data_IF_001286635790
#
_entry.id   IF_001286635790
#
_cell.length_a   1.000
_cell.length_b   1.000
_cell.length_c   1.000
_cell.angle_alpha   90.00
_cell.angle_beta   90.00
_cell.angle_gamma   90.00
#
_symmetry.space_group_name_H-M   'P 1'
#
loop_
_entity.id
_entity.type
_entity.pdbx_description
1 polymer ?
#
# COMPACT_ATOMS: atom_id res chain seq x y z
N UNK A 1 -24.50 3.97 16.57
CA UNK A 1 -23.97 5.44 17.21
C UNK A 1 -22.28 5.84 16.92
N UNK A 2 -21.63 6.95 16.87
CA UNK A 2 -20.33 6.79 16.07
C UNK A 2 -19.14 6.54 16.93
N UNK A 3 -17.85 5.96 16.58
CA UNK A 3 -16.82 5.33 17.92
C UNK A 3 -16.79 6.23 18.84
N UNK A 4 -16.47 6.07 20.12
CA UNK A 4 -15.99 7.20 21.15
C UNK A 4 -14.57 6.36 21.09
N UNK A 5 -13.79 7.30 21.34
CA UNK A 5 -12.21 6.87 21.56
C UNK A 5 -11.73 7.49 22.53
N UNK A 6 -10.74 6.83 23.65
CA UNK A 6 -10.19 7.14 24.61
C UNK A 6 -8.54 6.63 25.21
N UNK A 7 -8.52 7.09 25.52
CA UNK A 7 -6.91 6.12 26.10
C UNK A 7 -7.36 5.16 27.04
N UNK A 8 -7.06 4.17 27.15
CA UNK A 8 -7.49 2.50 28.03
C UNK A 8 -8.70 2.00 27.28
N UNK A 9 -9.76 3.00 26.57
CA UNK A 9 -10.64 2.45 25.87
C UNK A 9 -10.57 1.55 25.09
N UNK A 10 -11.91 0.15 24.81
CA UNK A 10 -11.78 -0.64 23.29
C UNK A 10 -12.32 0.18 22.59
N UNK A 11 -10.76 0.47 22.18
CA UNK A 11 -11.05 1.15 20.64
C UNK A 11 -10.80 0.35 19.28
N UNK A 12 -11.49 0.99 18.33
CA UNK A 12 -11.72 0.54 17.52
C UNK A 12 -10.12 0.93 16.56
N UNK A 13 -9.57 0.00 16.18
CA UNK A 13 -7.75 0.19 15.86
C UNK A 13 -7.84 1.14 14.84
N UNK A 14 -8.51 0.90 13.30
CA UNK A 14 -8.55 1.73 12.20
C UNK A 14 -9.35 3.07 12.93
N UNK A 15 -10.07 3.57 13.74
CA UNK A 15 -11.19 4.94 13.75
C UNK A 15 -10.06 5.54 14.66
N UNK A 16 -8.58 5.01 15.44
CA UNK A 16 -7.90 5.70 16.48
C UNK A 16 -7.02 6.53 15.10
N UNK A 17 -6.80 5.46 14.02
CA UNK A 17 -5.69 5.84 13.20
C UNK A 17 -6.82 6.91 12.37
N UNK A 18 -8.30 7.11 12.04
CA UNK A 18 -8.63 7.55 11.50
C UNK A 18 -8.76 9.50 11.78
N UNK A 19 -8.54 9.16 13.20
CA UNK A 19 -8.53 10.46 14.22
C UNK A 19 -7.15 10.81 14.59
N UNK A 20 -5.98 9.80 14.39
CA UNK A 20 -4.53 10.70 14.38
C UNK A 20 -4.41 10.97 13.01
N UNK A 21 -5.18 10.81 12.03
CA UNK A 21 -4.53 11.47 10.84
C UNK A 21 -5.28 12.33 10.35
N UNK A 22 -6.60 12.51 11.19
CA UNK A 22 -7.47 14.27 10.74
C UNK A 22 -6.94 15.31 11.94
N UNK A 23 -6.03 14.57 13.22
CA UNK A 23 -5.57 15.86 13.61
C UNK A 23 -4.27 15.91 13.34
N UNK A 24 -3.56 15.14 12.40
CA UNK A 24 -2.24 15.65 11.66
C UNK A 24 -2.77 16.36 10.77
N UNK A 25 -3.76 16.47 9.62
CA UNK A 25 -4.50 16.86 8.64
C UNK A 25 -4.77 18.33 9.15
N UNK A 26 -5.38 18.59 10.65
CA UNK A 26 -5.86 19.70 10.86
C UNK A 26 -4.58 21.11 12.12
N UNK A 27 -3.19 19.93 11.31
CA UNK A 27 -1.93 20.68 11.72
C UNK A 27 -1.83 21.04 13.33
N UNK A 28 -1.82 19.50 13.69
CA UNK A 28 -1.82 19.16 15.33
C UNK A 28 -0.60 18.07 15.37
N UNK A 29 0.49 17.89 14.76
CA UNK A 29 1.55 17.29 14.92
C UNK A 29 1.50 16.68 16.42
N UNK A 30 1.23 17.12 17.53
CA UNK A 30 1.29 16.59 18.58
C UNK A 30 0.97 15.52 18.81
N UNK A 31 -0.21 14.38 18.08
CA UNK A 31 -0.62 13.66 17.93
C UNK A 31 0.17 12.26 17.68
N UNK A 32 1.59 12.47 17.41
CA UNK A 32 2.89 11.45 16.61
C UNK A 32 2.36 10.99 14.99
N UNK A 33 2.29 9.70 15.81
CA UNK A 33 2.45 8.51 14.13
C UNK A 33 0.85 8.46 14.22
N UNK A 34 0.25 8.03 13.54
CA UNK A 34 -0.58 7.04 12.75
C UNK A 34 -0.07 6.13 13.31
N UNK A 35 -0.90 5.45 14.14
CA UNK A 35 -0.31 4.02 15.03
C UNK A 35 -1.21 3.31 15.46
N UNK A 36 -2.70 3.98 15.58
CA UNK A 36 -3.59 3.24 15.70
C UNK A 36 -3.29 3.04 17.55
N UNK A 37 -2.64 3.39 18.11
CA UNK A 37 -2.59 3.68 19.55
C UNK A 37 -3.52 5.13 19.91
N UNK A 38 -4.77 5.30 20.86
CA UNK A 38 -4.58 6.22 21.50
C UNK A 38 -4.06 6.43 23.09
N UNK A 39 -3.02 6.50 22.64
CA UNK A 39 -1.78 6.42 23.88
C UNK A 39 -2.15 7.99 24.13
N UNK A 40 -1.20 8.73 25.13
CA UNK A 40 -0.92 9.92 25.71
C UNK A 40 -0.72 10.75 24.47
N UNK A 41 -0.49 11.03 23.50
CA UNK A 41 -0.03 11.71 22.35
C UNK A 41 -0.93 12.11 21.75
N UNK A 42 -2.11 11.23 21.50
CA UNK A 42 -3.10 10.99 20.71
C UNK A 42 -4.18 11.59 21.75
N UNK A 43 -4.20 11.58 23.04
CA UNK A 43 -4.68 12.27 23.94
C UNK A 43 -5.03 13.73 24.01
N UNK A 44 -3.35 14.12 24.30
CA UNK A 44 -3.20 15.71 24.35
C UNK A 44 -3.38 15.95 23.14
N UNK A 45 -3.35 15.75 21.87
CA UNK A 45 -3.86 15.83 20.73
C UNK A 45 -5.08 16.25 20.40
N UNK A 46 -5.92 15.76 20.77
CA UNK A 46 -7.30 15.44 21.05
C UNK A 46 -7.60 16.74 22.09
N UNK A 47 -6.90 17.06 23.19
CA UNK A 47 -7.11 18.46 23.79
C UNK A 47 -7.18 19.26 23.50
N UNK A 48 -5.92 19.47 22.24
CA UNK A 48 -5.89 20.23 21.64
C UNK A 48 -6.99 21.22 20.77
N UNK A 49 -7.25 20.24 19.53
CA UNK A 49 -8.26 20.06 18.83
C UNK A 49 -9.24 20.74 19.59
N UNK A 50 -9.83 20.06 20.75
CA UNK A 50 -11.01 21.03 21.61
C UNK A 50 -11.03 22.15 22.17
N UNK A 51 -9.91 22.31 22.64
CA UNK A 51 -9.30 23.88 23.00
C UNK A 51 -9.61 24.58 21.91
N UNK A 52 -8.64 24.18 20.86
CA UNK A 52 -9.14 25.04 19.76
C UNK A 52 -10.47 25.49 18.96
N UNK A 53 -11.32 24.35 19.23
CA UNK A 53 -13.06 24.94 18.80
C UNK A 53 -13.98 25.00 20.10
N UNK A 54 -13.01 25.48 21.24
CA UNK A 54 -13.82 25.95 22.41
C UNK A 54 -15.33 24.52 23.03
N UNK A 55 -14.25 23.19 22.94
CA UNK A 55 -15.15 22.33 23.44
C UNK A 55 -13.94 22.43 25.35
N UNK A 56 -15.05 21.72 25.96
CA UNK A 56 -14.48 20.99 26.99
C UNK A 56 -13.59 19.62 26.54
N UNK A 57 -12.12 20.12 27.57
CA UNK A 57 -10.58 19.53 27.10
C UNK A 57 -10.53 17.88 27.64
N UNK A 58 -11.61 17.25 27.80
CA UNK A 58 -11.47 16.23 27.97
C UNK A 58 -10.30 15.13 27.20
N UNK A 59 -10.00 14.96 26.09
CA UNK A 59 -8.98 14.65 25.83
C UNK A 59 -9.55 13.39 24.90
N UNK A 60 -10.91 13.16 24.80
CA UNK A 60 -11.85 11.77 24.31
C UNK A 60 -12.74 12.59 22.98
N UNK A 61 -12.40 11.28 22.77
CA UNK A 61 -13.50 11.96 21.29
C UNK A 61 -14.97 11.17 21.60
N UNK A 62 -15.28 12.21 21.98
CA UNK A 62 -16.69 12.10 22.55
C UNK A 62 -18.04 12.15 21.34
N UNK A 63 -18.99 12.37 22.06
CA UNK A 63 -19.81 12.56 21.01
C UNK A 63 -19.98 14.06 20.57
N UNK A 64 -19.78 15.36 21.36
CA UNK A 64 -19.39 16.54 21.08
C UNK A 64 -18.05 16.60 20.24
N UNK A 65 -16.85 16.73 20.53
CA UNK A 65 -16.12 16.03 19.80
C UNK A 65 -16.22 16.12 18.04
N UNK A 66 -16.75 14.78 18.06
CA UNK A 66 -17.35 13.85 17.11
C UNK A 66 -18.13 15.04 15.97
N UNK A 67 -19.00 15.84 17.00
CA UNK A 67 -20.29 16.39 15.94
C UNK A 67 -19.32 17.60 15.53
N UNK A 68 -18.46 17.90 16.23
CA UNK A 68 -17.40 19.44 16.13
C UNK A 68 -16.67 18.53 14.72
N UNK A 69 -15.75 18.09 14.87
CA UNK A 69 -15.12 17.15 14.08
C UNK A 69 -15.68 17.29 12.60
N UNK A 70 -16.98 17.13 12.39
CA UNK A 70 -17.66 16.19 11.16
C UNK A 70 -17.46 17.93 10.24
N UNK A 71 -17.88 19.03 11.44
CA UNK A 71 -17.71 20.40 10.18
C UNK A 71 -16.42 20.41 9.67
N UNK A 72 -15.31 19.86 9.88
CA UNK A 72 -14.10 19.77 9.63
C UNK A 72 -13.94 19.28 8.99
N UNK A 73 -14.74 18.30 8.12
CA UNK A 73 -14.17 16.60 7.04
C UNK A 73 -13.74 15.76 7.85
N UNK A 74 -14.21 15.63 9.81
CA UNK A 74 -14.24 13.79 9.80
C UNK A 74 -15.09 12.93 9.15
N UNK A 75 -14.67 12.06 8.79
CA UNK A 75 -15.84 11.01 8.03
C UNK A 75 -16.04 10.21 9.49
N UNK A 76 -17.08 10.06 9.99
CA UNK A 76 -18.07 9.09 10.87
C UNK A 76 -18.60 7.83 10.37
N UNK A 77 -18.54 7.02 10.32
CA UNK A 77 -18.72 5.48 10.23
C UNK A 77 -19.91 5.24 10.85
N UNK A 78 -21.08 4.55 10.58
CA UNK A 78 -21.87 3.57 11.10
C UNK A 78 -21.03 2.50 12.33
N UNK A 79 -21.57 2.23 13.41
CA UNK A 79 -21.34 1.73 14.22
C UNK A 79 -21.00 -0.30 14.31
N UNK A 80 -22.23 -0.65 13.05
CA UNK A 80 -21.77 -2.12 12.35
C UNK A 80 -21.12 -2.34 11.22
N UNK A 81 -20.13 -0.52 10.76
CA UNK A 81 -19.61 -0.92 9.48
C UNK A 81 -18.12 -1.88 9.20
N UNK A 82 -17.57 -2.26 10.58
CA UNK A 82 -16.31 -3.43 10.45
C UNK A 82 -16.94 -4.70 10.97
N UNK A 83 -18.34 -4.39 11.07
CA UNK A 83 -18.56 -6.19 11.37
C UNK A 83 -19.33 -6.50 10.09
N UNK A 84 -19.88 -5.56 9.29
CA UNK A 84 -20.21 -5.89 8.18
C UNK A 84 -19.13 -6.43 6.89
N UNK A 85 -18.03 -5.92 7.21
CA UNK A 85 -16.65 -6.01 6.59
C UNK A 85 -15.84 -7.04 7.21
N UNK A 86 -16.29 -7.77 8.17
CA UNK A 86 -15.06 -8.90 9.08
C UNK A 86 -14.96 -10.18 8.23
N UNK A 87 -15.37 -10.52 7.02
CA UNK A 87 -15.60 -11.67 6.58
C UNK A 87 -14.01 -11.96 5.69
N UNK A 88 -13.68 -12.96 6.31
CA UNK A 88 -12.68 -13.47 4.98
C UNK A 88 -12.28 -12.97 3.91
N UNK A 89 -13.66 -13.24 3.04
CA UNK A 89 -14.03 -13.58 1.71
C UNK A 89 -14.06 -11.75 1.61
N UNK A 90 -14.17 -10.80 2.37
CA UNK A 90 -13.83 -9.55 2.21
C UNK A 90 -12.74 -8.42 1.91
N UNK A 91 -12.31 -7.72 1.33
CA UNK A 91 -13.48 -7.75 0.11
C UNK A 91 -13.09 -8.72 -1.38
N UNK A 92 -14.93 -8.25 -2.11
CA UNK A 92 -14.81 -9.53 -3.07
C UNK A 92 -13.71 -9.56 -3.99
N UNK A 93 -13.39 -11.01 -4.86
CA UNK A 93 -12.72 -10.73 -6.06
C UNK A 93 -13.21 -9.96 -7.31
N UNK A 94 -12.36 -9.11 -7.55
CA UNK A 94 -13.00 -8.10 -8.87
C UNK A 94 -13.38 -8.92 -9.97
N UNK A 95 -14.32 -8.42 -11.01
CA UNK A 95 -14.60 -9.08 -12.25
C UNK A 95 -13.89 -8.28 -13.05
N UNK A 96 -13.57 -9.16 -13.92
CA UNK A 96 -12.54 -8.61 -14.85
C UNK A 96 -10.82 -8.40 -14.93
N UNK A 97 -10.73 -8.31 -13.57
CA UNK A 97 -9.37 -7.80 -12.96
C UNK A 97 -8.36 -9.18 -12.31
N UNK A 98 -7.53 -9.42 -12.99
CA UNK A 98 -6.78 -10.76 -12.12
C UNK A 98 -5.21 -10.24 -12.51
N UNK A 99 -4.08 -11.06 -11.54
CA UNK A 99 -3.02 -11.08 -11.71
C UNK A 99 -1.95 -10.59 -13.05
N UNK A 100 -1.50 -9.83 -13.55
CA UNK A 100 -0.80 -9.67 -14.35
C UNK A 100 0.20 -10.88 -15.08
N UNK A 101 0.05 -11.91 -15.62
CA UNK A 101 0.71 -12.98 -16.00
C UNK A 101 2.10 -12.19 -17.02
N UNK A 102 3.11 -13.15 -17.21
CA UNK A 102 4.60 -12.83 -17.86
C UNK A 102 4.60 -11.99 -18.97
N UNK A 103 3.48 -12.49 -19.85
CA UNK A 103 3.70 -11.93 -21.22
C UNK A 103 2.54 -10.67 -21.08
N UNK A 104 1.60 -10.32 -20.62
CA UNK A 104 0.92 -9.26 -20.37
C UNK A 104 1.98 -8.15 -19.73
N UNK A 105 2.94 -8.76 -18.87
CA UNK A 105 4.07 -7.84 -18.52
C UNK A 105 5.22 -7.26 -19.36
N UNK A 106 5.46 -8.22 -19.98
CA UNK A 106 6.25 -8.01 -21.23
C UNK A 106 5.48 -6.96 -22.48
N UNK A 107 4.99 -7.27 -22.94
CA UNK A 107 3.96 -6.63 -23.92
C UNK A 107 3.78 -4.86 -23.60
N UNK A 108 3.29 -5.28 -22.11
CA UNK A 108 2.59 -3.53 -21.99
C UNK A 108 3.59 -3.40 -20.99
N UNK A 109 4.36 -3.32 -20.51
CA UNK A 109 5.44 -3.03 -19.62
C UNK A 109 6.90 -2.66 -20.09
N UNK A 110 6.92 -3.31 -21.58
CA UNK A 110 7.78 -3.60 -22.01
C UNK A 110 9.18 -5.19 -21.40
N UNK A 111 9.99 -5.56 -22.37
CA UNK A 111 11.09 -6.27 -21.89
C UNK A 111 12.22 -5.98 -21.56
N UNK A 112 12.90 -6.17 -20.48
CA UNK A 112 14.39 -6.43 -20.05
C UNK A 112 14.72 -7.87 -20.19
N UNK A 113 16.58 -7.15 -20.54
CA UNK A 113 17.61 -8.51 -20.08
C UNK A 113 18.01 -8.08 -18.55
N UNK A 114 18.25 -9.38 -17.97
CA UNK A 114 18.45 -8.90 -16.97
C UNK A 114 19.95 -10.67 -16.25
N UNK A 115 20.96 -10.28 -14.91
CA UNK A 115 21.38 -11.15 -14.37
C UNK A 115 21.08 -11.18 -13.25
N UNK A 116 21.41 -12.65 -12.13
CA UNK A 116 21.46 -12.93 -11.42
C UNK A 116 23.02 -12.68 -10.83
N UNK A 117 23.14 -11.58 -9.70
CA UNK A 117 24.70 -12.22 -9.51
C UNK A 117 25.34 -13.23 -7.62
N UNK A 118 26.16 -13.69 -8.17
CA UNK A 118 26.31 -14.43 -6.80
C UNK A 118 25.98 -14.07 -5.40
N UNK A 119 25.25 -14.83 -4.26
CA UNK A 119 24.61 -14.48 -3.12
C UNK A 119 25.18 -13.11 -2.06
N UNK A 120 26.62 -13.17 -2.52
CA UNK A 120 27.61 -12.43 -2.02
C UNK A 120 27.17 -10.91 -2.32
N UNK A 121 26.93 -10.81 -2.99
CA UNK A 121 26.55 -9.49 -4.24
C UNK A 121 25.29 -9.16 -4.18
N UNK A 122 24.49 -9.54 -3.12
CA UNK A 122 22.88 -9.47 -3.45
C UNK A 122 22.77 -8.90 -1.55
N UNK A 123 21.75 -7.78 -1.41
CA UNK A 123 21.37 -7.39 -0.20
C UNK A 123 20.50 -8.60 -0.08
N UNK A 124 19.37 -8.91 -1.36
CA UNK A 124 18.67 -10.38 -0.65
C UNK A 124 18.99 -11.37 -1.97
N UNK A 125 18.47 -12.68 -1.89
CA UNK A 125 18.95 -13.99 -2.26
C UNK A 125 17.96 -13.66 -3.69
N UNK A 126 16.76 -13.05 -3.80
CA UNK A 126 15.45 -12.57 -4.91
C UNK A 126 16.67 -11.98 -6.08
N UNK A 127 17.50 -10.73 -5.37
CA UNK A 127 17.63 -9.44 -6.24
C UNK A 127 18.21 -10.27 -7.67
N UNK A 128 18.14 -9.46 -8.48
CA UNK A 128 18.13 -9.09 -9.87
C UNK A 128 19.17 -7.51 -10.43
N UNK A 129 20.02 -7.90 -11.41
CA UNK A 129 20.55 -7.11 -12.46
C UNK A 129 19.89 -6.52 -13.29
N UNK A 130 18.90 -5.66 -13.67
CA UNK A 130 18.33 -5.12 -15.04
C UNK A 130 19.37 -4.67 -15.75
N UNK A 131 19.16 -4.65 -17.19
CA UNK A 131 20.00 -4.19 -17.96
C UNK A 131 19.20 -3.02 -19.22
N UNK A 132 19.73 -3.80 -20.48
CA UNK A 132 18.84 -2.92 -21.14
C UNK A 132 17.83 -4.00 -21.81
N UNK A 133 16.86 -3.19 -22.68
CA UNK A 133 15.59 -3.69 -23.08
C UNK A 133 15.81 -5.04 -24.08
N UNK A 134 14.73 -5.84 -23.89
CA UNK A 134 15.33 -7.23 -24.99
C UNK A 134 15.57 -6.80 -26.36
N UNK A 135 15.45 -5.98 -27.57
CA UNK A 135 15.99 -5.59 -28.50
C UNK A 135 17.09 -5.13 -28.62
N UNK A 136 17.97 -4.61 -27.34
CA UNK A 136 18.84 -4.11 -27.96
C UNK A 136 19.28 -2.52 -27.87
N UNK A 137 17.55 -1.92 -28.33
CA UNK A 137 17.78 -0.76 -28.51
C UNK A 137 17.86 0.53 -27.03
N UNK A 138 17.41 -0.15 -25.86
CA UNK A 138 17.43 0.86 -24.85
C UNK A 138 19.13 -0.10 -23.55
N UNK A 139 19.81 0.88 -23.32
CA UNK A 139 21.14 -0.01 -23.10
C UNK A 139 21.00 0.01 -20.94
N UNK A 140 20.20 0.89 -20.65
CA UNK A 140 19.66 1.05 -19.16
C UNK A 140 18.05 1.41 -19.28
N UNK A 141 17.34 -0.37 -19.60
CA UNK A 141 15.74 -0.58 -19.02
C UNK A 141 15.51 0.47 -17.96
N UNK A 142 16.14 0.67 -16.27
CA UNK A 142 15.70 0.92 -15.76
C UNK A 142 15.58 2.56 -15.77
N UNK A 143 16.34 3.11 -16.65
CA UNK A 143 16.74 4.68 -16.63
C UNK A 143 15.28 4.85 -17.52
N UNK A 144 15.20 4.20 -18.54
CA UNK A 144 14.44 4.56 -19.44
C UNK A 144 12.63 4.58 -18.91
N UNK A 145 12.37 3.99 -17.94
CA UNK A 145 10.93 3.05 -17.59
C UNK A 145 10.62 3.06 -16.57
N UNK A 146 11.77 3.23 -15.55
CA UNK A 146 11.27 3.59 -13.84
C UNK A 146 11.40 5.41 -13.80
N UNK A 147 9.87 5.55 -13.29
CA UNK A 147 10.15 7.28 -12.82
C UNK A 147 10.08 7.67 -11.53
N UNK A 148 10.18 8.49 -11.12
CA UNK A 148 9.91 9.36 -9.40
C UNK A 148 8.34 9.55 -9.57
N UNK A 149 7.45 9.64 -9.35
CA UNK A 149 6.16 9.89 -8.89
C UNK A 149 6.09 10.50 -7.17
N UNK A 150 6.55 12.02 -7.65
CA UNK A 150 5.86 12.65 -5.88
C UNK A 150 4.72 12.76 -5.86
N UNK A 151 4.40 12.49 -4.47
CA UNK A 151 3.51 12.95 -3.39
C UNK A 151 3.55 13.03 -2.26
N UNK A 152 2.62 13.67 -1.85
CA UNK A 152 2.63 14.12 -0.13
C UNK A 152 1.27 12.83 0.20
N UNK A 153 1.08 12.08 -0.44
CA UNK A 153 -0.64 10.96 0.11
C UNK A 153 -0.18 10.18 1.21
N UNK A 154 1.24 9.72 1.60
CA UNK A 154 2.00 8.88 2.26
C UNK A 154 2.92 9.48 3.33
N UNK A 155 2.98 10.79 3.34
CA UNK A 155 3.76 11.55 4.00
C UNK A 155 4.20 11.25 5.92
N UNK A 156 2.71 11.18 6.22
CA UNK A 156 2.43 9.82 7.52
C UNK A 156 3.04 8.87 7.35
N UNK A 157 3.31 7.89 6.59
CA UNK A 157 3.63 6.47 6.72
C UNK A 157 5.09 6.50 6.59
N UNK A 158 5.12 5.26 7.74
CA UNK A 158 6.97 4.97 7.99
C UNK A 158 7.44 3.92 6.85
N UNK A 159 8.56 4.63 6.05
CA UNK A 159 9.18 4.24 4.76
C UNK A 159 9.15 4.66 3.82
N UNK A 160 7.94 5.68 3.87
CA UNK A 160 8.00 6.92 2.34
C UNK A 160 8.81 7.96 2.74
N UNK A 161 9.52 8.08 1.33
CA UNK A 161 10.58 9.08 1.35
C UNK A 161 10.00 10.19 0.09
N UNK A 162 8.40 10.54 0.14
CA UNK A 162 8.05 11.61 -0.62
C UNK A 162 8.22 11.24 -2.36
N UNK A 163 8.51 10.02 -2.64
CA UNK A 163 7.66 9.27 -3.79
C UNK A 163 7.64 8.01 -4.22
N UNK A 164 7.30 7.49 -5.15
CA UNK A 164 7.40 5.86 -5.96
C UNK A 164 7.90 6.13 -6.90
N UNK A 165 8.97 4.92 -7.02
CA UNK A 165 9.81 4.37 -8.34
C UNK A 165 8.80 3.68 -8.60
N UNK A 166 7.99 4.38 -9.82
CA UNK A 166 7.54 3.11 -10.81
C UNK A 166 7.73 3.06 -11.93
N UNK A 167 6.93 2.21 -12.83
CA UNK A 167 6.88 2.03 -14.25
C UNK A 167 6.04 3.51 -14.97
N UNK A 168 6.65 3.95 -15.67
CA UNK A 168 6.20 5.02 -16.69
C UNK A 168 4.71 4.98 -16.82
N UNK A 169 4.61 3.81 -17.32
CA UNK A 169 2.72 3.19 -17.73
C UNK A 169 2.18 3.09 -16.26
N UNK A 170 2.74 2.96 -15.14
CA UNK A 170 1.98 2.94 -14.02
C UNK A 170 1.55 3.95 -13.45
N UNK A 171 2.19 4.96 -14.11
CA UNK A 171 2.06 6.89 -13.03
C UNK A 171 0.84 7.04 -12.80
N UNK A 172 0.29 7.09 -14.19
CA UNK A 172 -1.54 8.01 -13.99
C UNK A 172 -2.04 6.56 -13.31
N UNK A 173 -2.01 5.43 -13.33
CA UNK A 173 -3.07 4.83 -12.35
C UNK A 173 -2.84 5.18 -11.03
N UNK A 174 -1.53 4.61 -10.34
CA UNK A 174 -1.26 5.03 -9.05
C UNK A 174 -1.38 6.17 -8.43
N UNK A 175 -1.23 7.36 -9.49
CA UNK A 175 -1.93 9.12 -9.16
C UNK A 175 -3.54 8.97 -9.02
N UNK A 176 -3.93 8.28 -9.89
CA UNK A 176 -5.65 8.45 -9.42
C UNK A 176 -5.74 7.56 -8.26
N UNK A 177 -5.15 6.49 -7.73
CA UNK A 177 -5.45 5.50 -6.97
C UNK A 177 -5.20 6.82 -5.45
N UNK A 178 -4.23 7.12 -5.46
CA UNK A 178 -3.90 7.86 -4.29
C UNK A 178 -4.86 9.17 -4.26
N UNK A 179 -5.12 9.54 -5.40
CA UNK A 179 -6.60 10.67 -5.23
C UNK A 179 -7.88 9.95 -5.04
N UNK A 180 -8.16 8.87 -5.63
CA UNK A 180 -9.14 7.97 -4.67
C UNK A 180 -9.05 7.65 -3.18
N UNK A 181 -7.93 6.99 -3.06
CA UNK A 181 -7.85 6.62 -1.72
C UNK A 181 -8.07 8.11 -0.57
N UNK A 182 -7.75 9.06 -0.86
CA UNK A 182 -7.90 10.78 -0.16
C UNK A 182 -9.34 10.90 -0.46
N UNK A 183 -9.79 10.99 -1.52
CA UNK A 183 -11.18 11.63 -1.30
C UNK A 183 -11.88 10.64 -0.79
N UNK A 184 -11.62 8.92 -0.68
CA UNK A 184 -12.53 8.33 0.32
C UNK A 184 -12.17 8.16 1.62
N UNK A 185 -10.57 9.40 2.20
CA UNK A 185 -10.90 9.64 3.52
C UNK A 185 -10.01 8.39 3.96
N UNK A 186 -9.55 7.54 3.26
CA UNK A 186 -8.86 6.16 3.71
C UNK A 186 -7.00 5.92 3.53
N UNK A 187 -6.98 7.04 3.64
CA UNK A 187 -5.39 7.43 3.64
C UNK A 187 -4.65 7.27 5.62
N UNK A 188 -5.44 7.08 6.14
CA UNK A 188 -5.08 6.71 7.56
C UNK A 188 -4.88 5.49 8.04
N UNK A 189 -5.00 4.23 6.79
CA UNK A 189 -4.95 2.60 6.97
C UNK A 189 -3.56 2.79 6.32
N UNK A 190 -3.02 3.65 5.73
CA UNK A 190 -1.30 2.84 5.54
C UNK A 190 -0.28 4.09 6.45
N UNK A 191 -0.07 3.01 7.34
CA UNK A 191 0.92 2.72 8.06
C UNK A 191 2.48 2.78 7.79
N UNK A 192 2.45 1.95 6.94
CA UNK A 192 3.70 1.98 6.24
C UNK A 192 4.12 1.67 5.08
N UNK A 193 5.25 2.04 3.67
CA UNK A 193 5.41 1.76 2.94
C UNK A 193 6.65 1.10 2.73
N UNK A 194 6.37 -0.43 1.90
CA UNK A 194 7.82 -0.99 1.87
C UNK A 194 8.40 -0.97 0.34
N UNK A 195 8.11 0.16 -0.73
CA UNK A 195 8.70 0.05 -1.55
C UNK A 195 7.28 -0.04 -3.24
N UNK A 196 8.26 0.40 -4.17
CA UNK A 196 7.07 0.16 -5.60
C UNK A 196 8.18 -0.81 -6.39
N UNK A 197 9.43 -0.28 -6.74
CA UNK A 197 10.31 -0.61 -7.75
C UNK A 197 11.42 -1.32 -6.66
N UNK A 198 11.45 -2.90 -7.05
CA UNK A 198 12.92 -3.66 -6.28
C UNK A 198 12.97 -4.86 -7.55
N UNK A 199 14.26 -4.75 -8.04
CA UNK A 199 14.82 -5.68 -8.31
C UNK A 199 14.46 -7.12 -8.32
N UNK A 200 13.19 -7.90 -8.33
CA UNK A 200 13.77 -9.18 -7.72
C UNK A 200 13.11 -10.77 -8.46
N UNK A 201 13.29 -11.95 -8.27
CA UNK A 201 12.32 -13.37 -8.06
C UNK A 201 11.25 -12.65 -7.22
N UNK A 202 10.09 -13.30 -7.55
CA UNK A 202 9.18 -13.84 -6.24
C UNK A 202 9.78 -14.24 -5.28
N UNK A 203 9.14 -14.16 -3.88
CA UNK A 203 9.91 -14.65 -2.67
C UNK A 203 10.05 -16.07 -3.18
N UNK A 204 11.24 -16.39 -2.68
CA UNK A 204 11.47 -18.04 -2.81
C UNK A 204 11.50 -18.88 -4.14
N UNK A 205 11.40 -17.94 -5.35
CA UNK A 205 11.83 -18.44 -6.74
C UNK A 205 12.71 -17.88 -7.15
N UNK A 206 14.04 -17.95 -6.58
CA UNK A 206 15.05 -17.89 -6.85
C UNK A 206 15.92 -19.04 -7.67
N UNK A 207 16.63 -18.82 -8.94
CA UNK A 207 17.30 -20.07 -9.51
C UNK A 207 18.62 -20.87 -8.53
N UNK A 208 18.80 -20.34 -7.32
CA UNK A 208 19.92 -20.23 -6.54
C UNK A 208 20.87 -19.15 -6.00
N UNK A 209 22.05 -19.76 -5.73
CA UNK A 209 22.78 -18.59 -5.04
C UNK A 209 24.05 -18.65 -5.94
N UNK A 210 24.38 -19.71 -6.90
CA UNK A 210 25.79 -18.91 -7.59
C UNK A 210 25.02 -18.13 -8.77
N UNK A 211 26.02 -17.41 -9.42
CA UNK A 211 25.81 -16.71 -10.33
C UNK A 211 24.86 -17.16 -11.70
N UNK A 212 23.84 -16.61 -12.36
CA UNK A 212 23.25 -16.73 -13.01
C UNK A 212 23.61 -16.18 -14.44
N UNK A 213 23.29 -16.74 -15.59
CA UNK A 213 23.75 -16.17 -17.14
C UNK A 213 22.84 -15.26 -17.32
N UNK A 214 23.16 -14.56 -18.27
CA UNK A 214 22.36 -13.49 -18.71
C UNK A 214 20.68 -14.01 -19.28
N UNK A 215 19.71 -13.47 -18.71
CA UNK A 215 18.33 -14.24 -19.00
C UNK A 215 16.88 -12.77 -19.82
N UNK A 216 15.97 -13.30 -20.40
CA UNK A 216 14.94 -12.35 -20.68
C UNK A 216 14.25 -12.13 -19.49
N UNK A 217 13.65 -11.24 -19.17
CA UNK A 217 12.18 -11.28 -18.73
C UNK A 217 10.76 -11.61 -19.59
N UNK A 218 11.17 -12.07 -20.72
CA UNK A 218 10.33 -13.25 -21.75
C UNK A 218 10.87 -14.51 -21.26
N UNK A 219 11.43 -15.14 -20.86
CA UNK A 219 12.26 -16.05 -20.81
C UNK A 219 11.11 -17.19 -20.12
N UNK A 220 10.52 -18.41 -21.20
CA UNK A 220 9.77 -19.44 -19.99
C UNK A 220 9.82 -19.67 -19.16
N UNK A 221 11.28 -20.15 -18.56
CA UNK A 221 11.58 -20.77 -17.10
C UNK A 221 11.96 -19.88 -16.11
N UNK A 222 11.86 -18.61 -16.82
CA UNK A 222 12.22 -17.66 -15.33
C UNK A 222 11.75 -16.45 -15.31
N UNK A 223 10.86 -15.66 -16.43
CA UNK A 223 10.67 -14.64 -16.56
C UNK A 223 9.10 -14.79 -15.95
N UNK A 224 8.34 -16.01 -15.75
CA UNK A 224 6.99 -15.92 -15.10
C UNK A 224 7.49 -15.72 -13.64
N UNK A 225 8.98 -16.49 -13.28
CA UNK A 225 9.01 -15.89 -11.74
C UNK A 225 9.75 -15.02 -11.38
N UNK A 226 9.32 -13.75 -12.27
CA UNK A 226 9.83 -12.01 -11.99
C UNK A 226 8.57 -11.91 -10.96
N UNK A 227 9.31 -10.81 -10.27
CA UNK A 227 8.03 -9.77 -8.97
C UNK A 227 7.46 -8.86 -9.81
N UNK A 228 6.53 -8.54 -10.07
CA UNK A 228 5.87 -7.33 -9.91
C UNK A 228 6.67 -6.34 -9.97
N UNK A 229 7.14 -6.16 -8.48
CA UNK A 229 8.11 -5.68 -8.14
C UNK A 229 9.12 -4.84 -9.34
N UNK A 230 9.49 -5.77 -9.72
CA UNK A 230 10.80 -5.70 -11.00
C UNK A 230 10.52 -4.80 -12.43
N UNK A 231 9.14 -4.83 -12.39
CA UNK A 231 8.98 -3.80 -13.33
C UNK A 231 8.36 -2.56 -12.69
N UNK A 232 8.30 -2.37 -11.63
CA UNK A 232 8.06 -0.96 -11.64
C UNK A 232 6.47 -0.99 -11.44
N UNK A 233 5.63 -2.17 -11.45
CA UNK A 233 4.40 -2.00 -11.54
C UNK A 233 3.69 -2.78 -10.44
N UNK A 234 4.09 -2.81 -9.26
CA UNK A 234 3.39 -2.92 -7.91
C UNK A 234 4.01 -2.26 -6.83
N UNK A 235 3.37 -2.28 -5.26
CA UNK A 235 3.96 -1.28 -4.07
C UNK A 235 3.34 -2.56 -2.73
N UNK A 236 4.03 -2.31 -1.65
CA UNK A 236 3.21 -2.88 -0.67
C UNK A 236 3.34 -2.12 0.82
N UNK A 237 1.93 -2.11 0.74
CA UNK A 237 1.80 -1.17 2.03
C UNK A 237 1.60 -2.50 3.53
N UNK A 238 2.01 -2.01 4.59
CA UNK A 238 1.54 -2.38 6.08
C UNK A 238 2.21 -3.38 5.84
N UNK A 239 3.26 -3.84 5.70
CA UNK A 239 3.77 -5.98 5.66
C UNK A 239 3.81 -6.46 6.60
N UNK A 240 4.07 -5.58 7.75
CA UNK A 240 4.36 -6.31 9.30
C UNK A 240 3.01 -6.82 9.81
N UNK A 241 1.91 -6.32 9.01
CA UNK A 241 0.76 -7.34 9.50
C UNK A 241 -0.14 -7.98 7.84
N UNK A 242 0.47 -7.99 7.35
CA UNK A 242 0.19 -8.36 6.17
C UNK A 242 1.25 -9.51 4.75
N UNK A 243 1.81 -10.14 5.95
CA UNK A 243 2.93 -10.94 5.12
C UNK A 243 2.75 -12.10 4.59
N UNK A 244 3.26 -12.29 3.45
CA UNK A 244 3.03 -13.51 2.67
C UNK A 244 2.85 -14.95 3.27
N UNK A 245 1.31 -15.57 3.34
CA UNK A 245 0.60 -16.41 3.45
C UNK A 245 0.07 -16.52 4.48
N UNK A 246 -0.19 -15.63 5.84
CA UNK A 246 -0.82 -15.27 6.20
C UNK A 246 -2.65 -14.76 6.08
N UNK A 247 -3.17 -15.04 6.57
CA UNK A 247 -4.68 -14.00 6.29
C UNK A 247 -4.03 -12.99 6.76
N UNK A 248 -4.68 -11.50 5.64
CA UNK A 248 -4.52 -10.32 5.53
C UNK A 248 -5.29 -9.48 6.54
N UNK A 249 -4.76 -8.89 7.45
CA UNK A 249 -5.55 -8.03 8.44
C UNK A 249 -7.19 -7.44 8.38
N UNK A 250 -7.97 -8.20 8.73
CA UNK A 250 -9.28 -7.79 8.92
C UNK A 250 -9.63 -6.34 9.43
N UNK A 251 -10.92 -6.18 8.41
CA UNK A 251 -11.36 -4.65 8.79
C UNK A 251 -11.43 -4.06 10.19
N UNK A 252 -11.12 -2.90 10.58
CA UNK A 252 -10.83 -2.57 12.02
C UNK A 252 -9.75 -2.64 12.67
N UNK A 253 -9.11 -3.81 11.93
CA UNK A 253 -7.84 -3.87 13.03
C UNK A 253 -6.27 -3.06 12.31
N UNK A 254 -5.37 -2.67 12.62
CA UNK A 254 -4.10 -2.16 12.81
C UNK A 254 -3.95 -3.15 11.64
N UNK A 255 -3.26 -2.13 10.51
CA UNK A 255 -2.29 -2.31 9.69
C UNK A 255 -3.29 -2.90 8.25
N UNK A 256 -4.89 -3.37 8.48
CA UNK A 256 -5.33 -3.05 7.61
C UNK A 256 -5.90 -2.55 6.02
N UNK A 257 -5.57 -3.02 4.67
CA UNK A 257 -5.56 -2.67 3.68
C UNK A 257 -6.99 -3.03 3.14
N UNK A 258 -7.80 -3.86 3.78
CA UNK A 258 -8.57 -4.14 3.08
C UNK A 258 -9.86 -3.37 2.18
N UNK A 259 -10.03 -1.72 2.93
CA UNK A 259 -10.98 -1.46 2.48
C UNK A 259 -10.31 -0.35 1.71
N UNK A 260 -8.98 -0.37 1.01
CA UNK A 260 -8.30 0.38 0.20
C UNK A 260 -8.47 -0.62 -1.27
N UNK A 261 -9.23 -1.79 -1.53
CA UNK A 261 -8.60 -2.87 -2.61
C UNK A 261 -10.25 -2.08 -3.42
N UNK A 262 -10.99 -1.72 -3.38
CA UNK A 262 -12.26 -1.64 -3.86
C UNK A 262 -11.56 -0.09 -4.89
N UNK A 263 -11.40 0.93 -4.63
CA UNK A 263 -10.53 1.54 -5.27
C UNK A 263 -9.01 1.37 -6.17
N UNK A 264 -8.40 0.74 -5.61
CA UNK A 264 -7.30 -0.09 -6.17
C UNK A 264 -7.70 -0.81 -7.70
N UNK A 265 -8.98 -1.52 -7.48
CA UNK A 265 -9.51 -2.46 -8.99
C UNK A 265 -9.65 -1.23 -9.52
N UNK A 266 -10.35 -0.23 -8.89
CA UNK A 266 -11.02 0.83 -10.19
C UNK A 266 -10.34 1.41 -10.29
N UNK A 267 -8.86 1.90 -10.20
CA UNK A 267 -7.38 2.46 -10.54
C UNK A 267 -6.51 1.32 -11.50
N UNK A 268 -7.06 -0.24 -11.86
CA UNK A 268 -6.32 -1.30 -12.52
C UNK A 268 -5.77 -1.66 -11.44
N UNK A 269 -5.13 -1.46 -10.20
CA UNK A 269 -4.64 -2.87 -9.05
C UNK A 269 -5.49 -3.88 -8.72
N UNK A 270 -4.85 -4.94 -9.06
CA UNK A 270 -5.36 -5.97 -8.41
C UNK A 270 -4.66 -6.34 -6.86
N UNK A 271 -5.32 -7.02 -6.41
CA UNK A 271 -4.52 -6.56 -4.71
C UNK A 271 -4.52 -8.52 -4.42
N UNK A 272 -2.92 -8.58 -4.11
CA UNK A 272 -2.44 -9.60 -3.26
C UNK A 272 -3.22 -10.86 -2.61
N UNK A 273 -4.12 -9.62 -1.59
CA UNK A 273 -5.06 -10.64 -0.61
C UNK A 273 -5.82 -11.73 -1.11
N UNK A 274 -6.42 -11.65 -2.84
CA UNK A 274 -6.97 -12.24 -3.59
C UNK A 274 -6.48 -13.38 -4.28
N UNK A 275 -5.06 -13.67 -3.76
CA UNK A 275 -4.46 -15.02 -4.45
C UNK A 275 -4.22 -16.15 -3.84
N UNK A 276 -4.34 -17.21 -4.29
CA UNK A 276 -4.66 -18.67 -4.03
C UNK A 276 -3.06 -19.78 -3.86
N UNK A 277 -3.57 -20.33 -3.46
CA UNK A 277 -2.77 -21.70 -3.41
C UNK A 277 -1.79 -21.21 -2.11
N UNK A 278 -1.82 -21.24 -1.15
CA UNK A 278 -1.37 -20.56 0.14
C UNK A 278 -0.51 -19.27 -0.17
N UNK A 279 -0.67 -18.65 -1.00
CA UNK A 279 0.31 -17.44 -1.53
C UNK A 279 -0.21 -16.07 -1.31
N UNK A 280 -1.60 -16.07 -0.31
CA UNK A 280 -2.29 -14.56 -0.11
C UNK A 280 -0.96 -13.89 -0.10
N UNK A 281 -1.12 -12.55 -0.59
CA UNK A 281 -0.13 -11.77 -0.26
C UNK A 281 -0.91 -10.52 -0.19
N UNK A 282 -1.64 -10.19 1.42
CA UNK A 282 -2.03 -9.02 1.85
C UNK A 282 -1.42 -7.47 1.80
N UNK A 283 -0.27 -7.39 1.51
CA UNK A 283 0.63 -6.11 1.35
C UNK A 283 1.10 -5.35 -0.09
N UNK A 284 0.37 -6.63 -0.62
CA UNK A 284 0.51 -6.11 -2.00
C UNK A 284 -0.72 -5.98 -3.03
N UNK A 285 -0.09 -4.69 -3.99
CA UNK A 285 -0.98 -4.37 -5.08
C UNK A 285 0.01 -4.36 -6.07
N UNK A 286 -0.80 -4.94 -7.12
CA UNK A 286 0.14 -4.96 -8.94
C UNK A 286 -0.82 -4.82 -9.95
N UNK A 287 0.04 -3.56 -10.93
CA UNK A 287 -0.95 -2.91 -11.71
C UNK A 287 -1.53 -4.43 -13.36
N UNK A 288 -2.41 -4.81 -12.84
CA UNK A 288 -3.17 -5.51 -13.74
C UNK A 288 -3.99 -5.18 -15.06
N UNK A 289 -4.26 -3.68 -15.15
CA UNK A 289 -4.60 -3.20 -16.47
C UNK A 289 -4.29 -1.85 -16.69
N UNK A 290 -3.69 -1.29 -18.11
CA UNK A 290 -3.67 -0.21 -18.16
C UNK A 290 -4.92 0.67 -18.12
N UNK A 291 -4.76 1.80 -18.17
CA UNK A 291 -6.45 2.58 -18.52
C UNK A 291 -6.31 2.93 -19.94
N UNK A 292 -7.14 2.79 -20.59
CA UNK A 292 -7.51 3.57 -21.84
C UNK A 292 -7.61 4.45 -21.62
N UNK A 293 -6.88 5.56 -22.15
CA UNK A 293 -6.41 7.42 -22.52
C UNK A 293 -8.15 7.76 -23.06
#
# INVERSE_FOLDING_TARGET
>A
MPFKLARGGNNIPAEVQRWQYFLLRRGIPQVGRVDADFGQKTEDATRIFQLQQNLSTSGKLDATTIETAKAFGYTVLPDDYYQQRNGANWPPRPDGLSSPNNAWRNSNLGCFDYIQKASKFRDRIERIVIKGDCAGTTNDWTQAQINDLRSSAFSHADGYNGYFRVHGKAKDALEELLNQWKAADLLHLVISFAGAFDPRYIFGYNPGNSPQPKRKSTDPDHGGKLSNHAFGSAFDINATWNWIGNEPARCGSKGSVRELVEAANRAGFYWGGHFGGGRIDGMHFELAALRSK
#
